data_IF_775346727316
#
_entry.id   IF_775346727316
#
_cell.length_a   1.000
_cell.length_b   1.000
_cell.length_c   1.000
_cell.angle_alpha   90.00
_cell.angle_beta   90.00
_cell.angle_gamma   90.00
#
_symmetry.space_group_name_H-M   'P 1'
#
loop_
_entity.id
_entity.type
_entity.pdbx_description
1 polymer ?
#
# COMPACT_ATOMS: atom_id res chain seq x y z
N UNK A 1 -10.07 -44.61 15.09
CA UNK A 1 -8.55 -44.62 13.99
C UNK A 1 -8.47 -43.91 12.81
N UNK A 2 -10.03 -44.48 11.81
CA UNK A 2 -9.67 -44.44 10.64
C UNK A 2 -9.75 -43.01 10.12
N UNK A 3 -11.08 -42.60 10.89
CA UNK A 3 -11.75 -40.90 10.57
C UNK A 3 -10.64 -39.32 10.65
N UNK A 4 -9.66 -40.12 11.56
CA UNK A 4 -8.99 -39.11 11.71
C UNK A 4 -7.40 -38.85 10.31
N UNK A 5 -7.44 -39.77 10.07
CA UNK A 5 -6.64 -39.94 8.81
C UNK A 5 -7.49 -39.71 7.34
N UNK A 6 -8.77 -39.37 7.30
CA UNK A 6 -9.44 -39.21 6.35
C UNK A 6 -9.95 -37.64 6.35
N UNK A 7 -9.93 -36.98 7.53
CA UNK A 7 -9.79 -35.90 7.53
C UNK A 7 -9.12 -35.14 7.60
N UNK A 8 -7.97 -35.73 7.68
CA UNK A 8 -6.22 -35.14 7.97
C UNK A 8 -6.08 -35.01 6.73
N UNK A 9 -6.10 -36.03 5.63
CA UNK A 9 -6.14 -35.92 4.36
C UNK A 9 -6.54 -34.79 3.26
N UNK A 10 -8.01 -35.31 3.81
CA UNK A 10 -9.25 -33.80 3.41
C UNK A 10 -8.74 -32.36 3.41
N UNK A 11 -8.19 -32.13 5.05
CA UNK A 11 -7.59 -31.14 5.46
C UNK A 11 -6.62 -30.18 4.38
N UNK A 12 -5.39 -31.60 4.21
CA UNK A 12 -4.52 -31.30 3.25
C UNK A 12 -4.79 -30.86 1.67
N UNK A 13 -5.46 -31.55 1.46
CA UNK A 13 -5.95 -31.28 0.16
C UNK A 13 -6.52 -29.85 -0.07
N UNK A 14 -7.46 -29.43 0.60
CA UNK A 14 -7.61 -28.18 0.60
C UNK A 14 -6.89 -26.71 1.08
N UNK A 15 -5.81 -27.18 1.71
CA UNK A 15 -4.46 -26.74 2.11
C UNK A 15 -3.93 -26.21 0.96
N UNK A 16 -3.73 -27.28 0.28
CA UNK A 16 -2.68 -27.31 -1.06
C UNK A 16 -3.70 -26.68 -1.81
N UNK A 17 -4.97 -26.56 -2.15
CA UNK A 17 -5.98 -26.11 -3.44
C UNK A 17 -5.41 -24.69 -2.91
N UNK A 18 -6.02 -23.96 -1.24
CA UNK A 18 -6.07 -22.44 -0.95
C UNK A 18 -4.34 -22.37 -1.36
N UNK A 19 -3.66 -22.46 -0.84
CA UNK A 19 -1.97 -22.72 -1.68
C UNK A 19 -1.70 -22.17 -3.07
N UNK A 20 -1.90 -23.12 -4.15
CA UNK A 20 -2.43 -22.81 -5.21
C UNK A 20 -2.96 -21.33 -5.43
N UNK A 21 -4.03 -21.75 -4.87
CA UNK A 21 -4.82 -20.08 -5.47
C UNK A 21 -4.52 -19.34 -5.26
N UNK A 22 -3.58 -18.78 -3.72
CA UNK A 22 -2.95 -17.63 -3.30
C UNK A 22 -1.72 -17.22 -4.45
N UNK A 23 -1.17 -18.20 -4.64
CA UNK A 23 0.18 -18.12 -5.82
C UNK A 23 -0.47 -17.50 -7.04
N UNK A 24 -1.89 -18.23 -7.40
CA UNK A 24 -2.42 -17.61 -8.65
C UNK A 24 -3.01 -16.04 -8.56
N UNK A 25 -3.35 -15.77 -7.61
CA UNK A 25 -4.10 -14.97 -6.83
C UNK A 25 -3.04 -13.62 -6.89
N UNK A 26 -2.07 -14.14 -6.34
CA UNK A 26 -0.26 -13.45 -6.37
C UNK A 26 -0.04 -12.77 -7.33
N UNK A 27 -0.13 -13.24 -8.76
CA UNK A 27 0.67 -13.04 -9.66
C UNK A 27 -0.26 -12.14 -10.50
N UNK A 28 -1.61 -13.34 -10.79
CA UNK A 28 -2.50 -12.84 -12.14
C UNK A 28 -3.36 -12.02 -11.54
N UNK A 29 -3.93 -11.68 -10.04
CA UNK A 29 -5.04 -11.62 -9.33
C UNK A 29 -6.20 -12.36 -9.17
N UNK A 30 -7.35 -12.03 -8.67
CA UNK A 30 -8.54 -13.16 -8.50
C UNK A 30 -9.02 -13.06 -10.13
N UNK A 31 -9.25 -12.03 -10.85
CA UNK A 31 -9.37 -12.15 -12.47
C UNK A 31 -8.67 -13.08 -13.17
N UNK A 32 -7.53 -13.54 -13.29
CA UNK A 32 -6.78 -14.27 -13.83
C UNK A 32 -7.34 -15.97 -13.51
N UNK A 33 -6.85 -15.90 -11.90
CA UNK A 33 -6.86 -17.30 -11.38
C UNK A 33 -8.45 -18.17 -11.95
N UNK A 34 -8.38 -19.18 -12.26
CA UNK A 34 -9.14 -20.55 -12.73
C UNK A 34 -9.47 -21.67 -11.94
N UNK A 35 -10.65 -22.02 -11.46
CA UNK A 35 -10.55 -23.55 -10.61
C UNK A 35 -10.10 -24.55 -11.53
N UNK A 36 -9.76 -24.26 -12.90
CA UNK A 36 -9.13 -24.99 -13.51
C UNK A 36 -7.70 -25.53 -13.60
N UNK A 37 -7.13 -24.23 -13.54
CA UNK A 37 -5.76 -23.54 -13.32
C UNK A 37 -4.90 -24.31 -11.96
N UNK A 38 -5.97 -23.70 -10.92
CA UNK A 38 -5.59 -24.12 -9.65
C UNK A 38 -5.67 -25.80 -9.75
N UNK A 39 -6.55 -26.48 -10.45
CA UNK A 39 -6.43 -27.97 -10.62
C UNK A 39 -5.32 -28.43 -10.76
N UNK A 40 -4.95 -28.03 -11.66
CA UNK A 40 -3.77 -28.19 -12.33
C UNK A 40 -2.46 -27.86 -11.84
N UNK A 41 -2.41 -26.30 -11.30
CA UNK A 41 -0.94 -26.78 -10.25
C UNK A 41 -1.02 -27.47 -9.33
N UNK A 42 -2.15 -28.39 -8.86
CA UNK A 42 -1.88 -29.31 -7.53
C UNK A 42 -2.16 -30.94 -8.08
N UNK A 43 -2.26 -31.07 -9.09
CA UNK A 43 -2.24 -31.97 -9.85
C UNK A 43 -3.64 -32.77 -9.48
N UNK A 44 -4.66 -32.24 -9.54
CA UNK A 44 -5.85 -32.89 -9.08
C UNK A 44 -6.72 -32.59 -10.30
N UNK A 45 -7.81 -33.23 -10.08
CA UNK A 45 -8.93 -32.51 -11.33
C UNK A 45 -10.07 -31.16 -10.70
N UNK A 46 -10.60 -30.53 -12.10
CA UNK A 46 -11.44 -29.79 -11.59
C UNK A 46 -12.69 -29.85 -10.74
N UNK A 47 -13.32 -31.31 -11.24
CA UNK A 47 -14.27 -32.16 -10.00
C UNK A 47 -13.42 -31.58 -8.38
N UNK A 48 -12.08 -32.07 -8.18
CA UNK A 48 -12.05 -32.44 -6.92
C UNK A 48 -11.81 -30.85 -6.46
N UNK A 49 -11.35 -30.12 -7.14
CA UNK A 49 -11.36 -28.45 -6.35
C UNK A 49 -12.69 -28.19 -6.47
N UNK A 50 -13.70 -28.34 -7.01
CA UNK A 50 -15.28 -27.98 -6.89
C UNK A 50 -15.96 -28.53 -5.78
N UNK A 51 -15.93 -29.63 -5.32
CA UNK A 51 -15.49 -30.30 -3.97
C UNK A 51 -15.60 -29.49 -2.93
N UNK A 52 -14.63 -28.97 -2.79
CA UNK A 52 -14.45 -27.94 -1.42
C UNK A 52 -14.49 -26.87 -2.01
N UNK A 53 -15.15 -26.11 -3.31
CA UNK A 53 -14.70 -24.92 -3.64
C UNK A 53 -15.72 -24.47 -4.44
N UNK A 54 -16.81 -24.53 -4.60
CA UNK A 54 -17.96 -24.38 -5.92
C UNK A 54 -17.81 -23.54 -7.03
N UNK A 55 -17.23 -22.58 -6.58
CA UNK A 55 -16.71 -21.30 -7.05
C UNK A 55 -16.04 -20.60 -6.61
N UNK A 56 -15.13 -19.46 -7.76
CA UNK A 56 -13.88 -18.49 -7.77
C UNK A 56 -14.13 -18.13 -6.23
N UNK A 57 -15.26 -17.62 -6.21
CA UNK A 57 -14.96 -16.57 -5.53
C UNK A 57 -14.93 -16.94 -4.00
N UNK A 58 -15.43 -17.82 -3.75
CA UNK A 58 -15.34 -18.89 -2.38
C UNK A 58 -13.76 -19.28 -2.08
N UNK A 59 -13.69 -19.76 -3.34
CA UNK A 59 -11.45 -20.04 -3.30
C UNK A 59 -11.14 -18.75 -3.57
N UNK A 60 -11.09 -17.70 -3.47
CA UNK A 60 -10.39 -16.36 -3.25
C UNK A 60 -10.84 -15.73 -1.44
N UNK A 61 -12.00 -15.81 -1.09
CA UNK A 61 -12.64 -15.86 0.19
C UNK A 61 -11.54 -16.76 1.07
N UNK A 62 -11.47 -17.65 0.71
CA UNK A 62 -10.62 -18.54 1.79
C UNK A 62 -9.00 -18.54 1.72
N UNK A 63 -8.44 -17.33 0.32
CA UNK A 63 -7.30 -17.01 0.13
C UNK A 63 -6.88 -15.95 0.89
N UNK A 64 -7.78 -15.09 0.89
CA UNK A 64 -7.92 -14.08 2.15
C UNK A 64 -8.16 -14.49 3.14
N UNK A 65 -9.28 -15.12 4.34
CA UNK A 65 -8.69 -15.83 5.24
C UNK A 65 -7.78 -16.36 5.94
N UNK A 66 -7.25 -17.13 4.89
CA UNK A 66 -5.84 -17.59 5.33
C UNK A 66 -4.62 -16.58 5.42
N UNK A 67 -4.80 -15.80 4.35
CA UNK A 67 -3.36 -14.58 4.83
C UNK A 67 -3.99 -13.66 6.06
N UNK A 68 -4.77 -13.32 6.41
CA UNK A 68 -5.44 -12.26 7.21
C UNK A 68 -5.08 -13.06 8.74
N UNK A 69 -5.34 -14.53 8.70
CA UNK A 69 -5.23 -15.48 10.04
C UNK A 69 -3.93 -15.48 9.74
N UNK A 70 -2.57 -15.85 9.15
CA UNK A 70 -1.26 -15.78 9.16
C UNK A 70 -1.15 -14.54 9.85
N UNK A 71 -1.38 -13.24 9.33
CA UNK A 71 -0.99 -11.94 9.72
C UNK A 71 -1.57 -11.78 11.10
N UNK A 72 -2.60 -12.29 11.60
CA UNK A 72 -3.42 -12.20 12.94
C UNK A 72 -2.24 -12.63 13.82
N UNK A 73 -1.71 -13.72 13.54
CA UNK A 73 -0.67 -14.77 14.24
C UNK A 73 0.25 -14.22 14.13
N UNK A 74 1.15 -13.47 13.14
CA UNK A 74 2.53 -12.86 13.32
C UNK A 74 2.16 -11.55 13.96
N UNK A 75 0.91 -10.49 14.17
CA UNK A 75 0.98 -9.73 14.90
C UNK A 75 0.31 -9.91 16.73
N UNK A 76 -0.14 -10.97 17.09
CA UNK A 76 -0.35 -11.53 18.00
C UNK A 76 1.18 -12.38 19.00
N UNK A 77 2.12 -12.58 17.74
CA UNK A 77 3.78 -13.13 18.16
C UNK A 77 4.19 -11.77 18.37
N UNK A 78 3.94 -10.45 17.82
CA UNK A 78 4.76 -9.54 17.86
C UNK A 78 4.18 -8.74 19.50
N UNK A 79 3.04 -8.76 19.49
CA UNK A 79 2.72 -8.72 20.88
C UNK A 79 2.86 -9.03 22.53
N UNK A 80 3.49 -10.24 22.23
CA UNK A 80 4.10 -11.07 23.18
C UNK A 80 5.21 -10.46 23.84
N UNK A 81 5.99 -9.93 22.85
CA UNK A 81 7.27 -9.38 23.44
C UNK A 81 7.77 -8.66 24.32
N UNK A 82 8.43 -8.90 25.57
CA UNK A 82 8.20 -8.04 26.83
C UNK A 82 9.14 -6.59 26.76
N UNK A 83 10.17 -6.58 25.87
CA UNK A 83 10.74 -5.10 25.04
C UNK A 83 9.90 -4.24 25.34
N UNK A 84 9.01 -3.82 25.41
CA UNK A 84 8.12 -2.55 24.87
C UNK A 84 7.41 -2.16 23.64
N UNK A 85 7.32 -1.22 22.90
CA UNK A 85 6.43 -0.84 21.93
C UNK A 85 7.87 -1.00 21.07
N UNK A 86 9.39 -0.48 20.73
CA UNK A 86 9.92 -0.80 20.11
C UNK A 86 10.24 -2.33 19.52
N UNK A 87 10.01 -2.90 20.71
CA UNK A 87 10.38 -4.62 20.59
C UNK A 87 9.59 -5.09 19.76
N UNK A 88 8.17 -4.81 20.41
CA UNK A 88 7.10 -5.44 19.39
C UNK A 88 6.71 -4.98 18.28
N UNK A 89 7.19 -3.79 17.61
CA UNK A 89 7.69 -3.05 16.64
C UNK A 89 8.55 -4.17 15.20
N UNK A 90 9.84 -4.07 16.32
CA UNK A 90 10.95 -4.77 15.83
C UNK A 90 10.38 -6.31 15.31
N UNK A 91 10.08 -7.14 16.32
CA UNK A 91 9.01 -8.13 16.20
C UNK A 91 7.87 -8.53 14.69
N UNK A 92 7.37 -7.51 14.74
CA UNK A 92 6.82 -7.49 13.73
C UNK A 92 7.12 -7.79 12.54
N UNK A 93 8.45 -6.49 12.39
CA UNK A 93 8.94 -6.20 11.11
C UNK A 93 10.16 -7.69 10.70
N UNK A 94 10.36 -7.83 11.56
CA UNK A 94 11.21 -9.00 11.63
C UNK A 94 10.29 -10.75 11.23
N UNK A 95 9.56 -10.60 11.73
CA UNK A 95 7.87 -11.88 11.06
C UNK A 95 7.75 -11.80 9.65
N UNK A 96 7.48 -10.51 9.15
CA UNK A 96 7.08 -10.01 7.67
C UNK A 96 8.66 -10.59 6.80
N UNK A 97 9.56 -9.99 7.42
CA UNK A 97 10.88 -10.36 6.35
C UNK A 97 11.26 -12.13 6.46
N UNK A 98 10.84 -12.73 7.41
CA UNK A 98 10.84 -14.20 7.64
C UNK A 98 9.99 -14.64 6.79
N UNK A 99 8.66 -14.21 6.86
CA UNK A 99 7.95 -15.01 5.97
C UNK A 99 8.21 -14.38 4.29
N UNK A 100 8.25 -13.51 4.23
CA UNK A 100 8.86 -13.33 2.64
C UNK A 100 10.33 -13.93 2.35
N UNK A 101 10.74 -14.56 3.16
CA UNK A 101 11.94 -15.09 2.73
C UNK A 101 11.76 -16.75 2.70
N UNK A 102 10.38 -17.07 3.89
CA UNK A 102 10.48 -18.88 4.05
C UNK A 102 9.46 -18.70 2.26
N UNK A 103 8.41 -18.24 2.05
CA UNK A 103 7.55 -18.01 0.96
C UNK A 103 8.48 -17.80 -0.80
N UNK A 104 9.93 -16.94 -0.39
CA UNK A 104 10.51 -16.79 -2.07
C UNK A 104 11.85 -18.37 -1.80
N UNK A 105 11.71 -18.76 -0.87
CA UNK A 105 12.63 -20.19 -0.82
C UNK A 105 11.35 -21.27 -1.10
N UNK A 106 10.26 -21.45 -1.35
CA UNK A 106 9.43 -22.50 -1.26
C UNK A 106 9.16 -23.04 -0.09
N UNK A 107 9.69 -22.86 1.14
CA UNK A 107 9.55 -23.12 2.46
C UNK A 107 7.69 -23.08 3.17
N UNK A 108 7.18 -21.80 2.54
CA UNK A 108 5.96 -21.76 3.26
C UNK A 108 5.09 -21.33 1.67
N UNK A 109 3.77 -21.49 1.97
CA UNK A 109 2.92 -21.18 0.34
C UNK A 109 2.67 -19.50 -0.02
N UNK A 110 2.41 -19.24 -1.01
CA UNK A 110 2.27 -17.98 -1.35
C UNK A 110 0.74 -17.64 -0.34
N UNK A 111 0.77 -15.94 -0.39
CA UNK A 111 -0.27 -15.55 0.43
C UNK A 111 -0.95 -14.69 -0.80
N UNK A 112 -2.02 -14.42 -0.69
CA UNK A 112 -2.45 -13.41 -1.21
C UNK A 112 -2.53 -12.26 -0.79
N UNK A 113 -3.00 -11.29 -1.83
CA UNK A 113 -2.35 -9.89 -1.60
C UNK A 113 -3.59 -8.82 -1.02
N UNK A 114 -3.48 -8.47 0.39
CA UNK A 114 -4.29 -8.15 1.50
C UNK A 114 -5.21 -6.94 0.85
N UNK A 115 -4.43 -6.07 -0.26
CA UNK A 115 -5.19 -4.93 -1.00
C UNK A 115 -6.54 -5.70 -2.20
N UNK A 116 -5.86 -7.07 -2.58
CA UNK A 116 -7.13 -7.37 -3.77
C UNK A 116 -8.49 -7.42 -3.19
N UNK A 117 -8.72 -7.85 -1.43
CA UNK A 117 -9.69 -8.12 -1.26
C UNK A 117 -11.06 -7.05 -1.38
N UNK A 118 -10.59 -5.83 -1.59
CA UNK A 118 -11.48 -4.88 -2.24
C UNK A 118 -12.39 -4.91 -3.82
N UNK A 119 -11.56 -5.84 -4.46
CA UNK A 119 -12.23 -6.49 -6.08
C UNK A 119 -13.52 -7.01 -5.12
N UNK A 120 -13.79 -7.75 -3.90
CA UNK A 120 -14.38 -8.86 -3.81
C UNK A 120 -15.96 -8.07 -4.09
N UNK A 121 -16.86 -8.87 -3.98
CA UNK A 121 -18.19 -8.48 -3.88
C UNK A 121 -18.89 -8.74 -2.10
N UNK A 122 -19.97 -8.16 -1.96
CA UNK A 122 -20.36 -8.13 -0.46
C UNK A 122 -21.48 -9.41 -0.35
N UNK A 123 -21.49 -9.68 0.26
CA UNK A 123 -21.08 -9.52 1.72
C UNK A 123 -19.67 -10.17 2.18
N UNK A 124 -19.01 -10.71 1.46
CA UNK A 124 -17.84 -11.48 1.27
C UNK A 124 -16.53 -10.37 1.81
N UNK A 125 -16.73 -8.97 0.98
CA UNK A 125 -15.93 -8.37 1.12
C UNK A 125 -15.76 -7.46 2.15
N UNK A 126 -17.30 -7.40 2.89
CA UNK A 126 -17.27 -6.76 4.48
C UNK A 126 -17.24 -7.65 5.57
N UNK A 127 -17.27 -8.67 5.50
CA UNK A 127 -16.36 -9.65 6.25
C UNK A 127 -14.76 -10.18 6.54
N UNK A 128 -14.05 -10.10 5.34
CA UNK A 128 -12.97 -9.87 5.00
C UNK A 128 -12.70 -8.42 5.59
N UNK A 129 -13.32 -7.34 5.32
CA UNK A 129 -12.40 -6.27 5.95
C UNK A 129 -12.88 -5.91 7.25
N UNK A 130 -13.71 -6.56 8.04
CA UNK A 130 -13.73 -6.50 9.96
C UNK A 130 -12.51 -7.21 10.37
N UNK A 131 -12.32 -8.81 9.29
CA UNK A 131 -11.42 -9.26 10.04
C UNK A 131 -10.02 -8.65 9.86
N UNK A 132 -9.33 -7.68 8.77
CA UNK A 132 -7.84 -6.72 8.65
C UNK A 132 -8.24 -5.77 9.40
N UNK A 133 -9.62 -5.02 9.86
CA UNK A 133 -10.02 -3.92 10.94
C UNK A 133 -9.37 -4.81 12.18
N UNK A 134 -10.03 -5.79 12.19
CA UNK A 134 -9.36 -6.26 13.80
C UNK A 134 -7.99 -6.26 14.18
N UNK A 135 -7.09 -7.39 13.31
CA UNK A 135 -5.85 -6.99 13.13
C UNK A 135 -5.20 -5.69 12.76
N UNK A 136 -5.37 -4.86 12.41
CA UNK A 136 -5.17 -3.57 11.99
C UNK A 136 -5.29 -2.57 13.89
N UNK A 137 -6.58 -3.05 14.52
CA UNK A 137 -6.50 -2.51 15.92
C UNK A 137 -5.41 -3.07 16.91
N UNK A 138 -5.55 -4.51 16.41
CA UNK A 138 -3.97 -5.07 17.55
C UNK A 138 -2.89 -4.80 16.92
N UNK A 139 -2.61 -4.02 16.22
CA UNK A 139 -1.26 -3.42 15.70
C UNK A 139 -1.11 -2.07 15.98
N UNK A 140 -2.65 -1.12 16.18
CA UNK A 140 -2.53 0.02 16.62
C UNK A 140 -2.15 -0.34 18.37
N UNK A 141 -2.48 -1.34 19.06
CA UNK A 141 -2.29 -1.08 20.37
C UNK A 141 -0.88 -1.91 20.39
N UNK A 142 0.15 -1.90 19.82
CA UNK A 142 1.28 -2.30 20.25
C UNK A 142 1.99 -0.77 20.17
N UNK A 143 1.89 0.45 19.70
CA UNK A 143 2.02 1.13 19.81
C UNK A 143 1.62 1.69 21.68
N UNK A 144 0.91 1.22 22.24
CA UNK A 144 0.66 1.66 23.08
C UNK A 144 -1.08 2.52 23.85
N UNK A 145 -1.00 3.33 24.71
CA UNK A 145 -2.42 4.14 24.83
C UNK A 145 -2.76 4.55 24.18
N UNK A 146 -4.61 4.42 23.15
CA UNK A 146 -5.32 4.81 22.58
C UNK A 146 -6.37 5.62 23.54
N UNK A 147 -6.10 5.73 24.61
CA UNK A 147 -7.33 6.29 25.32
C UNK A 147 -7.75 7.59 24.71
N UNK A 148 -6.86 8.62 24.82
CA UNK A 148 -6.95 9.92 24.42
C UNK A 148 -6.92 10.20 22.77
N UNK A 149 -7.77 10.96 22.62
CA UNK A 149 -8.14 11.33 20.95
C UNK A 149 -6.77 11.75 20.59
N UNK A 150 -6.06 12.47 20.67
CA UNK A 150 -4.65 12.83 19.86
C UNK A 150 -3.63 11.82 19.96
N UNK A 151 -3.23 10.84 20.92
CA UNK A 151 -2.64 9.69 20.56
C UNK A 151 -3.07 8.67 20.10
N UNK A 152 -4.43 8.16 19.99
CA UNK A 152 -5.29 7.60 19.41
C UNK A 152 -5.23 8.00 17.58
N UNK A 153 -5.05 9.63 17.69
CA UNK A 153 -4.88 9.91 15.98
C UNK A 153 -3.44 9.46 15.51
N UNK A 154 -2.52 9.62 16.19
CA UNK A 154 -1.40 9.47 16.01
C UNK A 154 -0.72 7.64 16.31
N UNK A 155 -1.55 6.90 16.92
CA UNK A 155 -1.36 5.34 16.50
C UNK A 155 -1.71 5.19 15.46
N UNK A 156 -3.00 5.47 15.25
CA UNK A 156 -3.54 5.55 13.87
C UNK A 156 -2.80 5.40 12.61
N UNK A 157 -1.84 6.95 12.51
CA UNK A 157 -1.00 7.06 11.25
C UNK A 157 0.14 6.44 11.48
N UNK A 158 0.84 6.00 12.52
CA UNK A 158 1.63 4.88 12.92
C UNK A 158 1.85 3.85 12.43
N UNK A 159 0.43 3.20 12.82
CA UNK A 159 0.05 1.69 12.37
C UNK A 159 -0.24 1.82 11.06
N UNK A 160 -0.72 2.89 10.14
CA UNK A 160 -1.19 2.88 8.65
C UNK A 160 0.02 2.79 8.11
N UNK A 161 1.17 3.57 8.44
CA UNK A 161 2.69 3.66 7.76
C UNK A 161 3.23 2.68 7.81
N UNK A 162 3.49 1.88 9.03
CA UNK A 162 3.74 0.70 9.10
C UNK A 162 3.29 -0.53 8.48
N UNK A 163 2.00 -0.41 8.10
CA UNK A 163 1.49 -1.38 7.20
C UNK A 163 1.57 -1.57 6.11
N UNK A 164 1.03 -0.32 5.54
CA UNK A 164 1.48 0.12 3.99
C UNK A 164 2.77 0.10 4.02
N UNK A 165 3.90 0.26 4.39
CA UNK A 165 5.61 0.25 4.43
C UNK A 165 5.29 -1.09 4.14
N UNK A 166 5.28 -2.35 5.12
CA UNK A 166 5.36 -3.85 4.90
C UNK A 166 4.84 -4.54 4.11
N UNK A 167 3.31 -3.98 3.99
CA UNK A 167 2.67 -4.65 2.51
C UNK A 167 3.11 -4.24 1.00
N UNK A 168 4.16 -3.15 1.38
CA UNK A 168 4.62 -2.35 -0.05
C UNK A 168 6.09 -3.25 -0.34
N UNK A 169 6.40 -3.93 1.16
CA UNK A 169 7.73 -4.37 0.61
C UNK A 169 8.21 -5.47 -0.32
N UNK A 170 7.23 -6.69 -0.51
CA UNK A 170 6.81 -7.22 -1.01
C UNK A 170 7.52 -7.15 -3.30
N UNK A 171 7.24 -5.21 -3.20
CA UNK A 171 6.77 -4.97 -4.60
C UNK A 171 8.48 -4.63 -4.98
N UNK A 172 8.92 -3.67 -3.61
CA UNK A 172 10.74 -3.15 -4.10
C UNK A 172 11.57 -3.88 -3.77
N UNK A 173 11.55 -4.90 -2.68
CA UNK A 173 12.54 -5.80 -1.99
C UNK A 173 13.46 -7.27 -3.47
N UNK A 174 12.77 -6.82 -4.43
CA UNK A 174 13.12 -8.14 -5.08
C UNK A 174 14.45 -7.11 -5.98
N UNK A 175 14.09 -5.74 -5.81
CA UNK A 175 15.19 -5.02 -6.06
C UNK A 175 16.63 -5.21 -5.19
N UNK A 176 16.72 -5.73 -4.72
CA UNK A 176 17.83 -5.92 -3.75
C UNK A 176 18.09 -7.67 -3.73
N UNK A 177 19.61 -7.84 -3.58
CA UNK A 177 19.88 -9.26 -3.73
C UNK A 177 19.35 -10.18 -2.40
N UNK A 178 18.56 -11.68 -2.42
CA UNK A 178 18.90 -11.89 -1.50
C UNK A 178 19.37 -12.02 0.00
N UNK A 179 20.77 -11.83 -0.44
CA UNK A 179 21.76 -11.61 0.09
C UNK A 179 21.78 -10.46 1.45
N UNK A 180 20.80 -9.54 0.43
CA UNK A 180 20.93 -8.17 1.23
C UNK A 180 19.54 -7.83 2.43
N UNK A 181 18.66 -8.67 1.93
CA UNK A 181 17.27 -8.65 2.88
C UNK A 181 17.47 -8.20 4.26
N UNK A 182 18.64 -8.94 4.86
CA UNK A 182 19.01 -8.45 6.14
C UNK A 182 18.93 -7.34 6.63
N UNK A 183 19.98 -7.26 5.58
CA UNK A 183 20.57 -5.24 5.99
C UNK A 183 19.56 -4.35 5.68
N UNK A 184 18.77 -4.48 4.44
CA UNK A 184 17.19 -3.77 4.44
C UNK A 184 16.17 -3.90 5.70
N UNK A 185 16.14 -5.20 5.98
CA UNK A 185 15.22 -5.01 7.44
C UNK A 185 15.97 -3.90 8.41
N UNK A 186 17.67 -4.10 8.86
CA UNK A 186 17.88 -3.10 9.67
C UNK A 186 18.12 -1.84 8.91
N UNK A 187 17.89 -1.31 7.64
CA UNK A 187 17.61 0.01 7.75
C UNK A 187 16.62 0.27 7.86
N UNK A 188 15.27 -0.70 7.80
CA UNK A 188 13.82 -0.13 7.82
C UNK A 188 13.41 0.25 9.27
N UNK A 189 14.37 -1.01 10.51
CA UNK A 189 14.04 -0.32 11.59
C UNK A 189 14.53 0.63 12.17
N UNK A 190 15.82 1.10 11.97
CA UNK A 190 16.17 2.04 11.90
C UNK A 190 15.88 3.34 11.46
N UNK A 191 15.17 3.38 10.23
CA UNK A 191 14.14 4.69 9.81
C UNK A 191 12.64 4.40 11.04
N UNK A 192 12.25 3.60 11.00
CA UNK A 192 10.65 3.66 11.73
C UNK A 192 11.41 3.84 13.46
N UNK A 193 12.77 3.85 13.99
CA UNK A 193 12.80 4.14 15.40
C UNK A 193 13.54 5.83 15.09
N UNK A 194 14.08 6.05 14.60
CA UNK A 194 15.05 7.68 14.55
C UNK A 194 14.39 9.00 13.69
N UNK A 195 13.78 7.89 12.53
CA UNK A 195 12.96 9.13 11.28
C UNK A 195 14.48 9.13 10.34
N UNK A 196 14.07 10.50 10.06
CA UNK A 196 14.87 11.34 8.69
C UNK A 196 15.33 12.48 9.48
N UNK A 197 14.53 13.33 10.22
CA UNK A 197 15.35 14.34 10.86
C UNK A 197 16.13 14.32 11.95
N UNK A 198 17.22 15.31 12.07
CA UNK A 198 17.97 15.35 12.91
C UNK A 198 16.92 15.94 14.07
N UNK A 199 18.13 15.09 15.53
CA UNK A 199 17.52 16.14 16.96
C UNK A 199 16.96 17.39 16.97
N UNK A 200 16.25 17.45 17.69
CA UNK A 200 16.20 19.65 17.91
C UNK A 200 15.55 19.69 16.39
N UNK A 201 15.50 19.52 15.28
CA UNK A 201 15.06 20.35 14.49
C UNK A 201 13.41 20.40 13.76
N UNK A 202 13.23 21.39 14.29
CA UNK A 202 11.83 21.76 13.89
C UNK A 202 10.94 21.25 12.19
N UNK A 203 9.79 21.82 12.61
CA UNK A 203 8.79 21.32 11.53
C UNK A 203 7.81 21.97 10.81
N UNK A 204 8.44 22.88 9.85
CA UNK A 204 8.00 23.64 9.01
C UNK A 204 7.99 23.59 7.69
N UNK A 205 7.36 22.46 7.19
CA UNK A 205 7.03 22.89 5.51
C UNK A 205 6.31 23.26 5.15
N UNK A 206 6.16 23.76 3.69
CA UNK A 206 5.36 24.65 3.11
C UNK A 206 4.06 23.68 2.32
N UNK A 207 2.60 24.05 2.43
CA UNK A 207 2.27 23.34 1.32
C UNK A 207 2.23 23.94 -0.20
N UNK A 208 2.46 23.63 -0.91
CA UNK A 208 2.32 24.08 -2.64
C UNK A 208 1.15 24.49 -3.11
N UNK A 209 0.91 25.29 -4.01
CA UNK A 209 -0.11 25.18 -4.69
C UNK A 209 0.02 24.89 -5.68
N UNK A 210 -0.51 23.20 -6.22
CA UNK A 210 0.10 22.61 -7.63
C UNK A 210 -0.62 23.12 -8.65
N UNK A 211 0.41 23.72 -9.86
CA UNK A 211 -0.56 24.06 -11.22
C UNK A 211 -1.22 23.32 -11.66
N UNK A 212 -2.15 23.23 -12.34
CA UNK A 212 -3.03 22.34 -13.40
C UNK A 212 -2.05 21.71 -14.46
N UNK A 213 -2.29 20.25 -14.72
CA UNK A 213 -1.12 19.71 -15.76
C UNK A 213 -1.76 20.23 -17.32
N UNK A 214 -0.93 20.63 -17.98
CA UNK A 214 -1.42 21.28 -19.55
C UNK A 214 -2.18 19.35 -19.91
N UNK A 215 -3.33 19.55 -20.19
CA UNK A 215 -4.22 18.63 -20.25
C UNK A 215 -5.40 19.28 -20.91
N UNK A 216 -6.25 18.63 -21.83
CA UNK A 216 -7.58 19.29 -22.47
C UNK A 216 -8.30 18.97 -21.33
N UNK A 217 -9.29 19.96 -21.22
CA UNK A 217 -10.05 19.85 -19.96
C UNK A 217 -11.10 19.20 -19.29
N UNK A 218 -11.57 18.62 -20.93
CA UNK A 218 -13.01 17.41 -20.81
C UNK A 218 -11.40 16.30 -20.36
N UNK A 219 -10.44 15.88 -20.78
CA UNK A 219 -9.48 14.60 -20.65
C UNK A 219 -9.32 15.31 -19.06
N UNK A 220 -8.84 15.89 -18.98
CA UNK A 220 -8.84 16.36 -17.20
C UNK A 220 -9.73 15.79 -16.37
N UNK A 221 -10.97 16.03 -16.50
CA UNK A 221 -12.11 16.23 -15.77
C UNK A 221 -12.16 14.54 -15.87
N UNK A 222 -12.51 13.78 -16.86
CA UNK A 222 -12.43 12.57 -16.76
C UNK A 222 -11.25 11.57 -16.00
N UNK A 223 -10.17 11.93 -16.19
CA UNK A 223 -9.04 10.98 -15.24
C UNK A 223 -9.35 11.34 -13.42
N UNK A 224 -9.54 12.53 -13.24
CA UNK A 224 -9.84 12.92 -11.97
C UNK A 224 -11.49 12.09 -11.87
N UNK A 225 -12.56 12.09 -12.23
CA UNK A 225 -13.07 11.63 -11.63
C UNK A 225 -13.20 9.84 -11.39
N UNK A 226 -12.51 9.28 -12.88
CA UNK A 226 -11.98 8.00 -12.99
C UNK A 226 -10.86 7.67 -11.58
N UNK A 227 -9.95 8.61 -11.38
CA UNK A 227 -9.16 8.45 -10.42
C UNK A 227 -10.03 8.30 -8.72
N UNK A 228 -11.15 8.83 -8.48
CA UNK A 228 -11.93 8.90 -7.62
C UNK A 228 -12.81 7.54 -7.26
N UNK A 229 -13.30 7.26 -8.59
CA UNK A 229 -13.81 6.11 -8.38
C UNK A 229 -13.14 4.84 -8.43
N UNK A 230 -11.69 4.46 -8.93
CA UNK A 230 -11.40 3.64 -8.44
C UNK A 230 -10.17 3.60 -7.55
N UNK A 231 -10.29 4.83 -6.75
CA UNK A 231 -9.45 4.85 -5.26
C UNK A 231 -10.61 4.37 -4.34
N UNK A 232 -11.81 4.42 -4.12
CA UNK A 232 -12.86 4.46 -3.72
C UNK A 232 -13.47 3.35 -3.64
N UNK A 233 -13.96 2.28 -5.02
CA UNK A 233 -14.66 1.36 -5.32
C UNK A 233 -13.94 0.46 -6.05
N UNK A 234 -12.46 0.25 -6.34
CA UNK A 234 -11.65 -0.65 -6.80
C UNK A 234 -11.80 -0.42 -8.52
N UNK A 235 -11.34 -0.84 -9.26
CA UNK A 235 -11.16 -0.97 -10.83
C UNK A 235 -12.65 -1.21 -11.29
N UNK A 236 -12.60 -2.57 -10.81
CA UNK A 236 -14.35 -2.91 -11.15
C UNK A 236 -16.02 -1.96 -10.76
N UNK A 237 -15.68 -1.47 -9.64
CA UNK A 237 -16.67 -0.39 -8.96
C UNK A 237 -16.55 0.68 -10.17
N UNK A 238 -15.51 1.13 -10.53
CA UNK A 238 -15.72 2.15 -11.82
C UNK A 238 -15.29 1.91 -13.25
N UNK A 239 -17.02 1.88 -13.71
CA UNK A 239 -17.30 1.51 -14.98
C UNK A 239 -17.12 2.27 -15.77
N UNK A 240 -16.88 2.81 -17.13
CA UNK A 240 -17.28 3.67 -17.91
C UNK A 240 -18.75 3.97 -17.65
N UNK A 241 -19.68 3.11 -17.68
CA UNK A 241 -20.99 3.83 -17.71
C UNK A 241 -20.47 4.92 -16.12
N UNK A 242 -20.46 4.63 -15.05
CA UNK A 242 -20.20 5.43 -14.09
C UNK A 242 -19.34 6.60 -13.66
N UNK A 243 -18.61 6.40 -14.26
CA UNK A 243 -17.33 7.75 -14.66
C UNK A 243 -18.21 8.80 -15.53
N UNK A 244 -18.85 8.40 -16.64
CA UNK A 244 -19.68 9.16 -17.41
C UNK A 244 -20.90 10.03 -16.84
N UNK A 245 -21.82 9.37 -15.87
CA UNK A 245 -22.77 9.10 -14.73
C UNK A 245 -22.29 10.41 -14.37
N UNK A 246 -20.99 10.22 -13.22
CA UNK A 246 -20.52 11.27 -12.22
C UNK A 246 -19.79 12.55 -12.98
N UNK A 247 -19.56 12.66 -14.63
CA UNK A 247 -19.51 13.70 -14.89
C UNK A 247 -20.72 14.64 -15.95
N UNK A 248 -21.82 13.55 -15.87
CA UNK A 248 -22.83 14.28 -16.31
C UNK A 248 -22.85 14.59 -17.92
N UNK A 249 -21.69 13.59 -18.61
CA UNK A 249 -21.40 13.19 -20.02
C UNK A 249 -21.79 12.01 -20.51
N UNK A 250 -21.74 12.35 -22.02
CA UNK A 250 -21.99 10.53 -22.94
C UNK A 250 -21.11 9.60 -23.00
N UNK A 251 -21.37 8.60 -23.07
CA UNK A 251 -20.28 7.15 -23.55
C UNK A 251 -19.32 7.82 -24.85
N UNK A 252 -19.96 8.45 -25.44
CA UNK A 252 -19.59 9.18 -27.04
C UNK A 252 -18.65 9.74 -26.40
N UNK A 253 -18.38 11.03 -25.75
CA UNK A 253 -17.68 11.65 -25.18
C UNK A 253 -16.73 10.83 -24.70
N UNK A 254 -16.57 9.65 -23.83
CA UNK A 254 -15.83 9.14 -23.32
C UNK A 254 -14.74 8.34 -23.98
N UNK A 255 -15.45 7.83 -25.81
CA UNK A 255 -14.60 7.27 -26.15
C UNK A 255 -13.90 8.06 -27.13
N UNK A 256 -14.36 9.35 -27.22
CA UNK A 256 -13.59 10.39 -28.20
C UNK A 256 -12.12 10.89 -27.53
N UNK A 257 -11.69 10.43 -26.01
CA UNK A 257 -10.65 10.92 -25.87
C UNK A 257 -9.75 9.29 -25.35
N UNK A 258 -10.54 8.37 -25.19
CA UNK A 258 -10.15 6.88 -24.52
C UNK A 258 -10.30 5.88 -24.84
N UNK A 259 -9.37 4.83 -25.71
CA UNK A 259 -10.03 4.12 -26.83
C UNK A 259 -10.72 3.11 -25.70
N UNK A 260 -9.71 2.36 -24.03
CA UNK A 260 -10.37 1.47 -23.36
C UNK A 260 -10.32 1.57 -22.28
N UNK A 261 -10.76 0.94 -21.58
CA UNK A 261 -10.82 1.15 -19.60
C UNK A 261 -9.07 1.01 -19.46
N UNK A 262 -8.22 0.16 -19.64
CA UNK A 262 -7.04 -0.10 -18.99
C UNK A 262 -6.44 1.21 -19.46
N UNK A 263 -6.66 1.84 -20.79
CA UNK A 263 -5.97 3.02 -21.56
C UNK A 263 -6.17 4.47 -20.37
N UNK A 264 -7.29 4.58 -19.76
CA UNK A 264 -7.53 5.57 -19.14
C UNK A 264 -6.97 4.91 -17.47
N UNK A 265 -7.05 3.90 -17.02
CA UNK A 265 -6.00 3.76 -15.79
C UNK A 265 -5.23 3.90 -15.95
N UNK A 266 -4.07 3.69 -17.16
CA UNK A 266 -2.97 3.75 -17.52
C UNK A 266 -2.75 4.87 -17.37
N UNK A 267 -3.63 6.20 -18.14
CA UNK A 267 -3.48 7.68 -18.30
C UNK A 267 -4.08 7.88 -16.84
N UNK A 268 -4.28 7.78 -16.17
CA UNK A 268 -4.31 8.09 -14.45
C UNK A 268 -3.31 7.82 -14.01
N UNK A 269 -2.51 6.66 -14.08
CA UNK A 269 -1.21 6.62 -13.42
C UNK A 269 -0.20 7.80 -14.14
N UNK A 270 -0.34 7.88 -14.76
CA UNK A 270 0.81 8.90 -15.53
C UNK A 270 0.46 10.45 -15.11
N UNK A 271 -1.06 10.95 -14.96
CA UNK A 271 -1.01 12.33 -14.54
C UNK A 271 -0.55 11.74 -12.88
N UNK A 272 -0.91 10.97 -12.55
CA UNK A 272 -0.41 10.82 -10.89
C UNK A 272 1.35 10.79 -10.42
N UNK A 273 1.90 10.60 -11.67
CA UNK A 273 3.24 10.22 -11.73
C UNK A 273 3.46 12.31 -12.05
N UNK A 274 2.98 12.61 -13.12
CA UNK A 274 3.36 13.66 -13.20
C UNK A 274 3.02 14.96 -12.14
N UNK A 275 1.84 14.63 -11.11
CA UNK A 275 1.83 15.72 -10.16
C UNK A 275 2.52 15.65 -9.18
N UNK A 276 3.14 13.87 -8.60
CA UNK A 276 4.06 13.66 -7.85
C UNK A 276 5.48 14.16 -8.25
N UNK A 277 5.69 14.26 -9.97
CA UNK A 277 6.92 14.89 -10.46
C UNK A 277 6.86 16.52 -10.17
N UNK A 278 6.16 16.89 -10.23
CA UNK A 278 5.79 18.65 -9.83
C UNK A 278 5.55 19.30 -8.35
N UNK A 279 5.23 18.40 -7.71
CA UNK A 279 5.93 18.45 -6.41
C UNK A 279 6.86 18.27 -5.92
N UNK A 280 7.73 17.44 -6.64
CA UNK A 280 9.12 17.79 -6.34
C UNK A 280 9.69 18.79 -7.04
N UNK A 281 9.89 18.87 -8.26
CA UNK A 281 9.72 19.75 -8.77
C UNK A 281 10.30 21.51 -8.48
N UNK A 282 8.94 21.95 -7.82
CA UNK A 282 8.61 22.79 -7.46
C UNK A 282 9.71 22.81 -5.93
N UNK A 283 9.47 21.89 -5.12
CA UNK A 283 10.25 21.90 -3.32
C UNK A 283 11.51 21.71 -3.89
N UNK A 284 11.93 21.26 -4.66
CA UNK A 284 13.83 21.91 -5.12
C UNK A 284 14.16 22.41 -5.36
N UNK A 285 13.15 23.66 -6.13
CA UNK A 285 13.57 25.29 -6.75
C UNK A 285 13.28 25.94 -5.77
N UNK A 286 12.78 25.53 -4.26
CA UNK A 286 12.37 26.75 -3.62
C UNK A 286 14.07 26.99 -2.96
N UNK A 287 13.63 28.38 -2.89
CA UNK A 287 15.35 29.29 -2.45
C UNK A 287 15.12 29.11 -0.91
N UNK A 288 16.34 29.17 -0.32
CA UNK A 288 16.76 29.73 0.92
C UNK A 288 16.15 28.70 1.93
N UNK A 289 15.75 27.22 1.69
CA UNK A 289 15.36 26.51 2.49
C UNK A 289 16.93 25.61 2.52
N UNK A 290 16.34 24.46 3.62
CA UNK A 290 17.29 23.21 3.76
C UNK A 290 16.66 22.10 2.85
N UNK A 291 17.44 21.18 2.80
CA UNK A 291 17.40 20.11 1.82
C UNK A 291 15.73 18.95 2.08
N UNK A 292 16.37 19.22 3.72
CA UNK A 292 14.88 18.31 4.61
C UNK A 292 13.76 19.07 4.23
N UNK A 293 13.80 20.18 4.11
CA UNK A 293 12.89 21.34 4.15
C UNK A 293 11.73 21.19 2.60
N UNK A 294 12.94 20.85 1.68
CA UNK A 294 12.08 20.97 0.49
C UNK A 294 11.57 19.38 0.42
N UNK A 295 12.25 18.60 1.13
CA UNK A 295 11.53 16.98 0.89
C UNK A 295 10.29 17.27 1.77
N UNK A 296 10.22 17.37 2.99
CA UNK A 296 9.38 17.61 3.76
C UNK A 296 7.95 18.38 3.12
N UNK A 297 8.54 19.63 2.27
CA UNK A 297 7.65 20.32 1.16
C UNK A 297 6.89 19.78 0.32
N UNK A 298 7.61 18.49 -0.32
CA UNK A 298 7.02 17.75 -1.54
C UNK A 298 6.31 16.83 -0.77
N UNK A 299 6.69 15.90 0.42
CA UNK A 299 5.82 15.07 1.42
C UNK A 299 4.42 15.66 1.76
N UNK A 300 4.27 16.46 1.97
CA UNK A 300 3.24 17.43 2.91
C UNK A 300 2.84 18.05 1.97
N UNK A 301 2.54 18.64 0.57
CA UNK A 301 2.33 18.84 -0.49
C UNK A 301 1.09 17.90 -0.88
N UNK A 302 1.98 16.88 -1.28
CA UNK A 302 1.36 15.08 -1.75
C UNK A 302 0.16 14.72 -0.30
N UNK A 303 0.57 14.81 0.48
CA UNK A 303 -0.39 14.34 1.63
C UNK A 303 -1.87 15.14 1.64
N UNK A 304 -1.38 16.26 1.90
CA UNK A 304 -2.66 17.68 1.75
C UNK A 304 -3.50 17.11 0.52
N UNK A 305 -2.74 16.92 -0.56
CA UNK A 305 -3.74 16.56 -1.98
C UNK A 305 -4.54 15.37 -1.44
N UNK A 306 -3.80 14.11 -1.28
CA UNK A 306 -4.29 12.99 -0.56
C UNK A 306 -5.53 12.75 0.28
N UNK A 307 -5.29 13.92 1.50
CA UNK A 307 -6.83 14.04 2.40
C UNK A 307 -7.52 14.69 1.94
N UNK A 308 -7.47 15.83 1.03
CA UNK A 308 -8.77 16.24 0.55
C UNK A 308 -9.53 15.24 -1.13
N UNK A 309 -10.02 14.48 -0.30
CA UNK A 309 -11.22 13.59 -1.14
C UNK A 309 -11.78 14.34 -2.46
N UNK A 310 -11.92 16.24 -2.65
CA UNK A 310 -12.66 16.57 -3.34
C UNK A 310 -11.91 17.22 -4.27
N UNK A 311 -10.25 17.19 -4.41
CA UNK A 311 -9.34 17.40 -4.64
C UNK A 311 -9.04 15.96 -5.80
N UNK A 312 -8.45 16.55 -6.93
CA UNK A 312 -8.14 15.15 -7.86
C UNK A 312 -6.88 14.38 -7.16
N UNK A 313 -7.22 13.39 -6.10
CA UNK A 313 -5.90 12.29 -5.50
C UNK A 313 -5.15 11.71 -6.79
N UNK A 314 -4.19 11.36 -6.36
CA UNK A 314 -3.00 10.37 -6.66
C UNK A 314 -3.87 8.61 -7.03
N UNK A 315 -3.67 8.44 -8.18
CA UNK A 315 -4.35 7.02 -8.22
C UNK A 315 -3.07 5.91 -7.15
N UNK A 316 -4.25 5.33 -6.88
CA UNK A 316 -3.26 4.37 -5.90
C UNK A 316 -2.98 2.65 -6.45
N UNK A 317 -1.50 2.53 -5.40
CA UNK A 317 -0.74 0.96 -6.37
C UNK A 317 -2.24 -0.16 -6.50
N UNK A 318 -2.93 -0.40 -5.90
CA UNK A 318 -3.76 -1.35 -5.73
C UNK A 318 -5.01 -1.17 -7.08
N UNK A 319 -4.54 -0.20 -7.93
CA UNK A 319 -5.25 0.05 -9.20
C UNK A 319 -4.22 -0.69 -10.48
N UNK A 320 -2.95 -1.11 -9.81
CA UNK A 320 -2.07 -2.07 -10.89
C UNK A 320 -2.48 -3.08 -11.54
N UNK A 321 -3.23 -4.31 -10.49
CA UNK A 321 -4.47 -5.40 -11.12
C UNK A 321 -5.02 -4.71 -11.78
N UNK A 322 -5.14 -3.77 -11.98
CA UNK A 322 -6.53 -3.34 -13.50
C UNK A 322 -5.83 -3.58 -14.56
N UNK A 323 -4.55 -3.52 -14.46
CA UNK A 323 -3.77 -3.38 -15.83
C UNK A 323 -3.16 -4.85 -16.28
N UNK A 324 -3.07 -4.47 -17.64
CA UNK A 324 -1.82 -6.08 -18.51
C UNK A 324 -0.69 -6.44 -17.36
N UNK A 325 0.33 -7.46 -17.63
CA UNK A 325 1.17 -7.45 -17.15
C UNK A 325 2.21 -6.74 -17.59
N UNK A 326 2.71 -5.69 -18.63
CA UNK A 326 3.32 -5.19 -19.83
C UNK A 326 3.41 -3.67 -19.78
N UNK A 327 1.47 -3.10 -18.96
CA UNK A 327 1.74 -2.03 -18.56
C UNK A 327 1.89 -2.24 -16.76
N UNK A 328 1.51 -3.15 -16.17
CA UNK A 328 1.94 -3.12 -14.53
C UNK A 328 3.23 -2.96 -14.33
N UNK A 329 4.42 -3.79 -15.34
CA UNK A 329 5.82 -3.56 -15.28
C UNK A 329 6.46 -1.76 -15.57
N UNK A 330 5.54 -1.33 -16.69
CA UNK A 330 5.87 -0.03 -16.95
C UNK A 330 5.76 0.98 -15.81
N UNK A 331 4.44 1.14 -15.65
CA UNK A 331 4.01 1.76 -14.59
C UNK A 331 4.34 1.50 -12.45
N UNK A 332 4.60 0.62 -12.39
CA UNK A 332 6.05 0.11 -11.23
C UNK A 332 7.66 0.64 -11.54
N UNK A 333 8.04 0.45 -13.10
CA UNK A 333 9.15 1.23 -13.38
C UNK A 333 9.44 2.72 -12.96
N UNK A 334 8.25 3.59 -13.70
CA UNK A 334 8.08 4.80 -13.61
C UNK A 334 7.62 5.16 -11.94
N UNK A 335 7.09 4.76 -11.09
CA UNK A 335 7.25 5.03 -9.74
C UNK A 335 8.27 4.75 -9.27
N UNK A 336 9.00 3.52 -8.90
CA UNK A 336 10.75 3.63 -8.97
C UNK A 336 11.63 4.78 -9.01
N UNK A 337 11.35 4.96 -10.24
CA UNK A 337 11.92 6.68 -10.92
C UNK A 337 11.89 7.64 -9.79
N UNK A 338 10.56 7.43 -9.43
CA UNK A 338 9.83 8.78 -9.04
C UNK A 338 10.32 8.46 -7.54
N UNK A 339 10.41 7.18 -6.86
CA UNK A 339 11.02 7.22 -5.83
C UNK A 339 12.18 7.74 -5.50
N UNK A 340 13.58 6.75 -6.57
CA UNK A 340 14.66 7.94 -6.73
C UNK A 340 15.00 9.23 -7.06
N UNK A 341 13.99 9.82 -7.34
CA UNK A 341 13.81 11.18 -6.92
C UNK A 341 13.55 11.72 -5.52
N UNK A 342 13.01 10.95 -4.99
CA UNK A 342 12.95 11.27 -3.05
C UNK A 342 14.39 10.92 -2.53
N UNK A 343 14.52 9.67 -3.22
CA UNK A 343 16.23 9.35 -2.71
C UNK A 343 17.28 10.23 -3.09
N UNK A 344 16.99 10.86 -4.16
CA UNK A 344 17.84 11.76 -4.48
C UNK A 344 18.07 13.03 -3.51
N UNK A 345 16.78 13.77 -3.41
CA UNK A 345 16.46 14.46 -2.25
C UNK A 345 16.99 14.43 -0.72
N UNK A 346 16.95 13.07 -0.40
CA UNK A 346 17.75 12.26 1.20
C UNK A 346 19.17 12.93 0.73
N UNK A 347 19.63 11.96 -0.16
CA UNK A 347 20.92 12.02 -0.22
C UNK A 347 21.73 13.31 -0.22
N UNK A 348 20.77 14.81 -0.92
CA UNK A 348 21.21 15.71 -0.73
C UNK A 348 21.07 16.57 0.77
N UNK A 349 20.33 16.16 1.30
CA UNK A 349 19.86 16.07 2.86
C UNK A 349 20.80 15.20 3.63
N UNK A 350 21.04 14.69 3.50
CA UNK A 350 22.75 13.45 4.09
C UNK A 350 23.72 14.69 4.14
N UNK A 351 24.17 14.81 2.49
CA UNK A 351 25.74 15.84 2.03
C UNK A 351 25.14 17.14 2.78
N UNK A 352 23.93 17.88 2.57
CA UNK A 352 23.91 19.32 3.72
C UNK A 352 23.82 18.75 5.42
N UNK A 353 23.83 17.71 5.82
CA UNK A 353 23.72 17.70 7.17
C UNK A 353 21.86 17.76 7.98
N UNK A 354 21.15 18.36 6.80
CA UNK A 354 19.81 18.69 7.14
C UNK A 354 18.77 17.52 7.50
N UNK A 355 19.42 15.69 7.19
CA UNK A 355 18.51 14.52 6.88
C UNK A 355 20.11 13.64 7.58
N UNK A 356 19.40 12.70 8.98
CA UNK A 356 20.29 12.06 9.71
C UNK A 356 21.08 10.83 8.39
N UNK A 357 22.27 10.16 8.45
CA UNK A 357 22.36 9.14 7.81
C UNK A 357 21.71 8.20 7.41
N UNK A 358 20.53 8.07 6.85
CA UNK A 358 19.66 6.79 6.32
C UNK A 358 20.34 6.37 5.15
N UNK A 359 19.82 4.66 4.78
CA UNK A 359 19.67 4.14 3.48
C UNK A 359 18.53 5.01 2.16
N UNK A 360 18.91 5.64 1.83
CA UNK A 360 18.01 6.70 0.73
C UNK A 360 16.78 5.58 0.04
N UNK A 361 17.81 4.71 -0.60
CA UNK A 361 16.79 3.71 -1.58
C UNK A 361 15.64 3.19 -0.38
N UNK A 362 15.74 2.63 1.06
CA UNK A 362 14.77 2.37 1.49
C UNK A 362 14.08 3.01 2.33
N UNK A 363 14.43 4.93 2.62
CA UNK A 363 13.66 5.69 2.59
C UNK A 363 13.05 6.55 1.76
N UNK A 364 13.57 5.96 0.43
CA UNK A 364 12.24 6.83 -0.63
C UNK A 364 10.94 5.69 -1.02
N UNK A 365 11.21 4.61 -0.55
CA UNK A 365 10.19 3.38 -1.12
C UNK A 365 8.88 3.65 0.27
N UNK A 366 9.87 3.97 1.50
CA UNK A 366 8.82 4.13 2.43
C UNK A 366 8.21 5.53 2.95
N UNK A 367 8.61 6.78 1.81
CA UNK A 367 7.91 7.83 1.56
C UNK A 367 6.73 7.54 0.60
N UNK A 368 7.15 6.96 -0.32
CA UNK A 368 6.28 6.45 -1.76
C UNK A 368 4.84 5.80 -1.18
N UNK A 369 5.34 4.35 -0.21
CA UNK A 369 4.22 4.35 0.27
C UNK A 369 3.43 4.73 1.24
N UNK A 370 4.18 5.70 2.23
CA UNK A 370 3.23 6.59 2.76
C UNK A 370 2.44 7.92 2.19
N UNK A 371 3.03 7.93 1.37
CA UNK A 371 2.23 9.52 0.21
C UNK A 371 1.17 8.52 -0.83
N UNK A 372 1.31 7.29 -1.04
CA UNK A 372 0.15 6.56 -1.85
C UNK A 372 -0.80 5.71 -0.78
N UNK A 373 -0.29 5.56 0.18
CA UNK A 373 -1.82 5.14 1.47
C UNK A 373 -2.21 5.99 1.49
N UNK A 374 -1.73 7.56 2.00
CA UNK A 374 -2.78 8.91 2.29
C UNK A 374 -3.89 8.66 2.02
N UNK A 375 -4.37 8.74 0.90
CA UNK A 375 -6.26 8.96 0.71
C UNK A 375 -6.81 7.85 1.30
N UNK A 376 -6.17 6.40 1.93
CA UNK A 376 -6.80 5.74 3.13
C UNK A 376 -7.72 6.63 4.06
N UNK A 377 -6.49 7.51 4.93
CA UNK A 377 -6.90 8.28 5.97
C UNK A 377 -7.51 9.78 5.74
N UNK A 378 -8.52 10.27 4.14
CA UNK A 378 -9.12 11.03 4.35
C UNK A 378 -9.95 11.09 5.34
N UNK A 379 -10.88 10.20 6.10
CA UNK A 379 -12.15 10.48 6.62
C UNK A 379 -11.24 10.49 8.08
N UNK A 380 -10.14 9.81 8.04
CA UNK A 380 -9.53 10.34 9.56
C UNK A 380 -8.94 11.70 9.63
N UNK A 381 -8.06 12.41 8.24
CA UNK A 381 -7.91 13.58 8.62
C UNK A 381 -8.76 14.93 8.48
N UNK A 382 -9.89 14.51 8.19
CA UNK A 382 -11.37 15.10 8.03
C UNK A 382 -11.86 15.47 9.73
N UNK A 383 -11.31 14.32 10.00
CA UNK A 383 -11.61 15.28 11.96
C UNK A 383 -10.87 15.65 12.56
N UNK A 384 -9.14 16.13 11.89
CA UNK A 384 -8.51 17.24 12.48
C UNK A 384 -8.77 18.65 11.74
N UNK A 385 -8.26 19.17 13.09
CA UNK A 385 -7.75 20.44 12.71
C UNK A 385 -7.44 20.62 11.34
N UNK A 386 -7.02 21.63 10.29
CA UNK A 386 -6.70 22.10 8.94
C UNK A 386 -5.07 21.98 9.07
N UNK A 387 -4.42 21.14 8.76
CA UNK A 387 -2.84 21.33 8.79
C UNK A 387 -2.49 20.08 9.44
N UNK A 388 -3.25 19.88 10.54
CA UNK A 388 -2.72 18.98 11.89
C UNK A 388 -2.43 17.50 11.56
N UNK A 389 -3.45 16.76 10.61
CA UNK A 389 -3.29 15.69 9.90
C UNK A 389 -1.82 15.30 8.98
N UNK A 390 -1.84 16.31 8.42
CA UNK A 390 -0.56 16.29 7.21
C UNK A 390 0.69 16.41 8.43
N UNK A 391 0.80 17.01 9.45
CA UNK A 391 1.92 16.87 10.55
C UNK A 391 1.80 15.77 10.66
N UNK A 392 0.72 15.22 11.47
CA UNK A 392 0.91 13.94 12.36
C UNK A 392 1.48 12.86 11.21
N UNK A 393 0.90 12.68 10.49
CA UNK A 393 1.12 11.78 8.89
C UNK A 393 3.07 11.51 8.72
N UNK A 394 3.12 13.17 8.90
CA UNK A 394 4.16 13.04 8.14
C UNK A 394 5.24 13.10 9.10
N UNK A 395 4.89 13.34 10.37
CA UNK A 395 5.60 13.00 11.55
C UNK A 395 6.43 11.28 11.44
N UNK A 396 5.25 10.63 11.09
CA UNK A 396 6.17 9.21 11.22
C UNK A 396 6.79 8.76 10.74
N UNK A 397 7.34 9.10 9.40
CA UNK A 397 9.03 8.87 9.29
C UNK A 397 9.94 10.15 9.29
N UNK A 398 9.07 11.13 9.57
CA UNK A 398 10.60 12.51 9.61
C UNK A 398 10.94 12.49 11.28
N UNK A 399 10.25 11.88 11.97
CA UNK A 399 10.43 12.14 13.42
C UNK A 399 10.61 10.67 13.78
N UNK A 400 10.03 9.48 12.69
CA UNK A 400 10.05 7.91 13.26
C UNK A 400 9.36 7.96 14.15
N UNK A 401 8.27 6.44 13.58
CA UNK A 401 6.86 5.86 13.92
C UNK A 401 6.94 5.96 16.17
N UNK A 402 8.05 6.48 16.63
CA UNK A 402 7.50 6.20 18.34
C UNK A 402 7.84 7.74 18.75
N UNK A 403 8.36 8.82 17.94
CA UNK A 403 8.60 9.90 18.29
C UNK A 403 9.48 10.48 18.17
N UNK A 404 9.49 11.59 18.93
CA UNK A 404 10.94 12.21 19.54
C UNK A 404 11.00 11.69 20.84
N UNK A 405 11.87 11.47 21.98
CA UNK A 405 11.50 10.80 22.74
C UNK A 405 12.00 12.09 24.25
#
# INVERSE_FOLDING_TARGET
MSDLTAASRQRNKRDLIIAAASALIYDQGIRGMTLGEVAALVGLSTTSVTYYFKRKDQLAEACFEDTLERFRTLVAGAGRHGGGHRARIAALVDGFFASYRAIRQGNEPAVARISDMRAMEDPRRERLLNLYHDSYRTVRDLFGDNSQQATRWANTARTHVLLETLFWVQAWLPLHMPEEHDRVRHRLLDLFAQGLAPEGAAWSPMILSLPALEEDGSKRDFLAAATRLINARGYRGASVDRIVAELNVTKGSFYHHLDAKDDLVYACFQRSFAVVKQAQDMAIALPRVSQRDRLATAVSTLLDLQFDSRRAPLLRSVALQALPNELRDEVIKQSNRLARRFAGMVIDGIIEGSIRPVDPLVASQSIMAMVNAAYELAPWAAKQPPGQAVTTYAATLFDGLFGRG
#
